data_IF_318087085478
#
_entry.id   IF_318087085478
#
_cell.length_a   1.000
_cell.length_b   1.000
_cell.length_c   1.000
_cell.angle_alpha   90.00
_cell.angle_beta   90.00
_cell.angle_gamma   90.00
#
_symmetry.space_group_name_H-M   'P 1'
#
loop_
_entity.id
_entity.type
_entity.pdbx_description
1 polymer ?
#
# COMPACT_ATOMS: atom_id res chain seq x y z
N UNK A 1 17.12 11.47 20.64
CA UNK A 1 17.23 10.98 19.53
C UNK A 1 16.29 11.31 18.35
N UNK A 2 17.05 12.19 17.66
CA UNK A 2 17.65 11.78 16.66
C UNK A 2 16.18 11.27 16.00
N UNK A 3 15.14 11.81 14.58
CA UNK A 3 15.64 12.70 13.78
C UNK A 3 14.54 12.94 12.95
N UNK A 4 13.90 13.84 12.86
CA UNK A 4 13.22 14.67 11.45
C UNK A 4 12.50 13.43 10.47
N UNK A 5 11.52 13.19 11.07
CA UNK A 5 10.41 12.86 9.77
C UNK A 5 10.35 13.93 9.20
N UNK A 6 10.86 13.63 7.89
CA UNK A 6 11.00 15.31 7.01
C UNK A 6 9.54 14.64 5.93
N UNK A 7 8.54 15.35 6.96
CA UNK A 7 6.71 15.60 7.17
C UNK A 7 6.33 15.00 6.46
N UNK A 8 6.78 13.80 5.42
CA UNK A 8 5.35 13.25 4.94
C UNK A 8 5.76 11.86 3.89
N UNK A 9 6.24 10.51 4.26
CA UNK A 9 7.24 10.32 3.60
C UNK A 9 6.39 9.52 2.74
N UNK A 10 6.94 9.02 1.15
CA UNK A 10 6.03 8.22 0.39
C UNK A 10 5.52 7.22 0.74
N UNK A 11 4.42 7.24 0.47
CA UNK A 11 4.05 5.77 1.14
C UNK A 11 3.85 4.27 0.01
N UNK A 12 4.58 3.50 0.60
CA UNK A 12 4.97 2.28 0.39
C UNK A 12 3.61 1.03 -0.42
N UNK A 13 4.11 0.67 -1.28
CA UNK A 13 2.95 -0.14 -2.35
C UNK A 13 3.01 -1.80 -1.41
N UNK A 14 1.46 -2.15 -0.63
CA UNK A 14 1.68 -3.42 -0.37
C UNK A 14 2.72 -4.73 -0.52
N UNK A 15 3.11 -5.30 0.25
CA UNK A 15 3.89 -6.91 -0.17
C UNK A 15 2.56 -7.45 -1.09
N UNK A 16 3.16 -8.09 -2.57
CA UNK A 16 2.04 -9.21 -3.08
C UNK A 16 1.91 -10.43 -2.71
N UNK A 17 0.83 -10.64 -2.12
CA UNK A 17 1.02 -12.61 -1.70
C UNK A 17 1.69 -13.16 -2.59
N UNK A 18 1.88 -14.22 -2.11
CA UNK A 18 2.56 -15.09 -2.89
C UNK A 18 1.88 -16.62 -3.55
N UNK A 19 2.17 -16.78 -4.68
CA UNK A 19 0.98 -17.95 -5.11
C UNK A 19 0.13 -19.33 -4.44
N UNK A 20 1.18 -19.14 -3.91
CA UNK A 20 0.75 -20.43 -2.04
C UNK A 20 0.07 -19.45 -0.75
N UNK A 21 -0.49 -18.71 -0.62
CA UNK A 21 -1.05 -17.49 0.04
C UNK A 21 -2.76 -17.65 -0.14
N UNK A 22 -2.63 -17.89 -1.71
CA UNK A 22 -4.25 -18.07 -2.03
C UNK A 22 -4.52 -19.60 -2.06
N UNK A 23 -5.84 -20.20 -1.45
CA UNK A 23 -5.87 -21.35 -1.41
C UNK A 23 -6.69 -21.42 -2.82
N UNK A 24 -7.17 -20.40 -3.27
CA UNK A 24 -7.60 -20.64 -4.54
C UNK A 24 -9.28 -21.54 -4.64
N UNK A 25 -9.60 -22.08 -3.43
CA UNK A 25 -10.59 -23.07 -3.33
C UNK A 25 -12.08 -22.61 -2.11
N UNK A 26 -12.29 -20.85 -2.05
CA UNK A 26 -13.39 -20.82 -1.55
C UNK A 26 -12.81 -20.00 -0.01
N UNK A 27 -11.91 -20.31 0.23
CA UNK A 27 -10.97 -20.05 1.86
C UNK A 27 -11.75 -18.74 2.21
N UNK A 28 -12.59 -18.39 3.46
CA UNK A 28 -13.23 -17.53 4.00
C UNK A 28 -12.46 -16.57 4.02
N UNK A 29 -11.04 -15.92 4.03
CA UNK A 29 -10.48 -14.67 3.81
C UNK A 29 -9.87 -14.68 2.62
N UNK A 30 -9.98 -14.19 1.99
CA UNK A 30 -9.21 -14.14 0.05
C UNK A 30 -8.38 -12.93 0.92
N UNK A 31 -6.74 -13.71 0.49
CA UNK A 31 -5.73 -12.91 0.65
C UNK A 31 -5.37 -11.61 -0.58
N UNK A 32 -5.89 -12.16 -1.51
CA UNK A 32 -6.04 -11.40 -2.69
C UNK A 32 -6.85 -10.24 -2.45
N UNK A 33 -8.17 -10.51 -1.75
CA UNK A 33 -9.21 -9.41 -2.03
C UNK A 33 -8.57 -8.70 -0.63
N UNK A 34 -7.89 -9.18 0.39
CA UNK A 34 -6.72 -7.59 1.76
C UNK A 34 -6.15 -7.42 0.79
N UNK A 35 -5.66 -7.70 -0.14
CA UNK A 35 -4.26 -7.09 -0.99
C UNK A 35 -4.71 -6.03 -1.55
N UNK A 36 -5.64 -6.08 -2.22
CA UNK A 36 -6.53 -5.02 -3.37
C UNK A 36 -7.18 -4.29 -2.56
N UNK A 37 -7.51 -4.42 -1.54
CA UNK A 37 -7.99 -3.42 -0.72
C UNK A 37 -6.52 -2.50 -0.17
N UNK A 38 -6.11 -3.13 0.03
CA UNK A 38 -4.87 -2.36 1.48
C UNK A 38 -4.33 -1.36 0.15
N UNK A 39 -4.01 -1.76 -1.20
CA UNK A 39 -3.17 -1.76 -2.90
C UNK A 39 -4.39 -0.31 -3.12
N UNK A 40 -5.59 -0.43 -2.73
CA UNK A 40 -6.45 0.87 -3.31
C UNK A 40 -6.39 1.84 -1.80
N UNK A 41 -6.16 1.82 -0.81
CA UNK A 41 -5.48 2.75 0.38
C UNK A 41 -4.01 3.22 0.18
N UNK A 42 -3.00 2.14 -0.55
CA UNK A 42 -2.17 2.97 -0.91
C UNK A 42 -2.32 3.73 -2.46
N UNK A 43 -2.83 3.45 -3.30
CA UNK A 43 -3.18 4.13 -4.27
C UNK A 43 -3.79 5.97 -3.96
N UNK A 44 -4.65 5.72 -2.90
CA UNK A 44 -5.31 7.04 -2.13
C UNK A 44 -4.19 7.68 -1.84
N UNK A 45 -3.51 7.12 -0.78
CA UNK A 45 -2.74 7.89 0.02
C UNK A 45 -1.14 8.14 -0.95
N UNK A 46 -1.12 7.28 -2.39
CA UNK A 46 0.15 7.99 -2.80
C UNK A 46 -0.43 9.23 -3.39
N UNK A 47 -1.51 9.16 -4.22
CA UNK A 47 -2.46 10.58 -5.00
C UNK A 47 -1.98 11.58 -3.57
N UNK A 48 -2.51 11.05 -2.30
CA UNK A 48 -2.69 12.93 -1.66
C UNK A 48 -1.08 13.25 -1.37
N UNK A 49 -0.36 11.99 -1.53
CA UNK A 49 1.34 12.81 -0.91
C UNK A 49 1.65 13.58 -2.58
N UNK A 50 1.88 12.51 -3.64
CA UNK A 50 1.86 13.35 -4.61
C UNK A 50 1.28 15.01 -4.70
N UNK A 51 0.08 14.99 -4.50
CA UNK A 51 -0.86 16.60 -4.28
C UNK A 51 0.06 17.35 -3.40
N UNK A 52 0.39 17.17 -2.30
CA UNK A 52 1.53 17.83 -1.49
C UNK A 52 2.65 17.65 -1.87
N UNK A 53 3.37 17.30 -2.43
CA UNK A 53 4.57 16.67 -3.37
C UNK A 53 4.92 17.52 -4.37
N UNK A 54 4.23 18.46 -5.54
CA UNK A 54 4.59 18.67 -6.85
C UNK A 54 5.73 18.82 -7.53
N UNK A 55 6.83 18.64 -6.87
CA UNK A 55 8.13 18.70 -7.45
C UNK A 55 8.63 17.82 -7.14
N UNK A 56 8.45 16.19 -6.84
CA UNK A 56 8.90 14.90 -7.14
C UNK A 56 8.74 14.03 -8.30
N UNK A 57 8.88 15.07 -9.15
CA UNK A 57 8.12 14.59 -10.60
C UNK A 57 9.26 13.96 -11.45
#
# INVERSE_FOLDING_TARGET
>A
MSDTAADDPKPQPPQPPQPGDCCHSGCTFCVEDMYQDELDRYRAALKAWQERHPGHG
#
